data_IF_254213383449
#
_entry.id   IF_254213383449
#
_cell.length_a   1.000
_cell.length_b   1.000
_cell.length_c   1.000
_cell.angle_alpha   90.00
_cell.angle_beta   90.00
_cell.angle_gamma   90.00
#
_symmetry.space_group_name_H-M   'P 1'
#
loop_
_entity.id
_entity.type
_entity.pdbx_description
1 polymer ?
#
# COMPACT_ATOMS: atom_id res chain seq x y z
N UNK A 1 5.22 11.11 32.55
CA UNK A 1 4.90 11.83 31.23
C UNK A 1 5.44 10.97 30.47
N UNK A 2 4.80 9.84 29.56
CA UNK A 2 5.14 9.08 28.58
C UNK A 2 5.27 10.27 27.05
N UNK A 3 6.97 10.27 26.64
CA UNK A 3 7.52 11.51 26.17
C UNK A 3 7.10 10.65 24.94
N UNK A 4 6.51 11.29 23.38
CA UNK A 4 6.14 10.60 22.41
C UNK A 4 7.83 10.13 21.45
N UNK A 5 8.52 10.02 22.08
CA UNK A 5 9.52 9.28 22.13
C UNK A 5 10.24 7.81 21.47
N UNK A 6 8.76 7.14 22.02
CA UNK A 6 8.69 5.53 22.21
C UNK A 6 8.05 4.95 20.72
N UNK A 7 7.62 5.97 19.88
CA UNK A 7 6.68 5.27 18.75
C UNK A 7 7.77 5.17 18.02
N UNK A 8 8.74 5.83 17.58
CA UNK A 8 9.64 6.11 16.41
C UNK A 8 10.67 4.91 16.86
N UNK A 9 11.15 5.25 18.50
CA UNK A 9 12.49 3.96 18.71
C UNK A 9 11.90 2.31 18.39
N UNK A 10 10.82 2.39 18.68
CA UNK A 10 10.01 1.42 18.24
C UNK A 10 9.96 0.46 17.18
N UNK A 11 10.13 1.71 15.60
CA UNK A 11 10.33 1.22 14.18
C UNK A 11 11.81 1.36 14.36
N UNK A 12 12.82 1.80 14.69
CA UNK A 12 14.39 1.39 14.61
C UNK A 12 14.90 2.66 14.11
N UNK A 13 13.84 3.91 14.60
CA UNK A 13 14.49 5.77 13.61
C UNK A 13 14.60 6.26 15.47
N UNK A 14 15.14 7.64 14.58
CA UNK A 14 15.28 8.78 16.09
C UNK A 14 14.98 9.84 15.52
N UNK A 15 14.44 10.99 16.12
CA UNK A 15 15.04 12.46 15.74
C UNK A 15 16.08 12.98 16.69
N UNK A 16 17.40 13.33 15.92
CA UNK A 16 18.57 14.05 16.28
C UNK A 16 18.30 15.31 16.48
N UNK A 17 17.93 15.86 17.66
CA UNK A 17 17.67 17.58 17.73
C UNK A 17 19.08 18.14 17.27
N UNK A 18 20.15 17.69 18.02
CA UNK A 18 21.12 18.43 17.42
C UNK A 18 22.21 18.63 16.17
N UNK A 19 21.69 17.73 14.99
CA UNK A 19 22.46 17.30 13.97
C UNK A 19 20.84 18.14 13.06
N UNK A 20 19.39 17.52 13.74
CA UNK A 20 18.33 18.05 12.83
C UNK A 20 18.08 17.19 11.50
N UNK A 21 18.15 15.83 12.24
CA UNK A 21 18.12 14.61 10.98
C UNK A 21 17.67 13.26 11.62
N UNK A 22 17.13 12.39 11.08
CA UNK A 22 16.84 11.26 11.23
C UNK A 22 17.80 10.28 11.48
N UNK A 23 17.95 9.76 12.07
CA UNK A 23 19.03 8.31 12.61
C UNK A 23 18.48 7.61 12.66
N UNK A 24 18.90 6.49 12.01
CA UNK A 24 18.22 4.48 12.35
C UNK A 24 19.30 4.64 13.39
N UNK A 25 18.45 4.04 14.12
CA UNK A 25 18.78 3.19 15.63
C UNK A 25 19.25 1.76 15.41
N UNK A 26 18.25 0.82 14.79
CA UNK A 26 18.14 -0.38 13.81
C UNK A 26 17.29 -0.51 12.58
N UNK A 27 18.86 -0.23 11.93
CA UNK A 27 18.92 -0.36 10.16
C UNK A 27 18.03 -1.62 9.84
N UNK A 28 18.50 -3.15 10.47
CA UNK A 28 18.14 -4.24 9.99
C UNK A 28 16.66 -3.85 10.10
N UNK A 29 15.83 -3.85 11.75
CA UNK A 29 14.59 -3.58 11.45
C UNK A 29 13.84 -2.38 10.81
N UNK A 30 14.52 -1.66 10.35
CA UNK A 30 14.24 -0.24 9.79
C UNK A 30 13.80 -1.07 8.28
N UNK A 31 15.09 -1.77 7.77
CA UNK A 31 14.72 -2.49 6.55
C UNK A 31 13.79 -3.60 6.10
N UNK A 32 13.47 -4.63 7.46
CA UNK A 32 12.52 -5.47 7.60
C UNK A 32 11.13 -4.76 6.68
N UNK A 33 10.89 -3.70 7.97
CA UNK A 33 9.79 -2.95 7.99
C UNK A 33 9.45 -2.29 6.85
N UNK A 34 10.41 -1.70 6.13
CA UNK A 34 10.52 -1.36 4.64
C UNK A 34 9.21 -2.21 3.61
N UNK A 35 10.65 -3.47 3.48
CA UNK A 35 10.26 -4.24 2.78
C UNK A 35 9.07 -4.98 2.94
N UNK A 36 9.19 -4.87 3.98
CA UNK A 36 7.33 -5.75 4.25
C UNK A 36 5.96 -5.11 4.15
N UNK A 37 6.06 -3.27 4.42
CA UNK A 37 5.26 -2.24 3.80
C UNK A 37 5.35 -2.54 2.29
N UNK A 38 6.37 -2.40 1.24
CA UNK A 38 6.51 -2.17 -0.03
C UNK A 38 5.85 -3.63 -0.72
N UNK A 39 6.05 -4.67 -0.03
CA UNK A 39 5.15 -6.07 -0.17
C UNK A 39 3.52 -6.15 -0.61
N UNK A 40 3.20 -5.52 0.63
CA UNK A 40 2.16 -5.12 1.03
C UNK A 40 1.36 -4.36 -0.26
N UNK A 41 2.03 -3.06 -0.17
CA UNK A 41 1.90 -2.09 -1.44
C UNK A 41 1.65 -2.95 -3.11
N UNK A 42 2.64 -3.61 -3.09
CA UNK A 42 2.26 -4.09 -4.51
C UNK A 42 1.09 -5.37 -4.34
N UNK A 43 0.76 -6.14 -3.36
CA UNK A 43 -0.30 -6.36 -3.25
C UNK A 43 -1.50 -6.24 -3.19
N UNK A 44 -1.64 -4.94 -2.77
CA UNK A 44 -3.23 -3.81 -2.75
C UNK A 44 -2.93 -3.46 -4.21
N UNK A 45 -1.60 -2.88 -5.15
CA UNK A 45 -1.77 -2.44 -6.43
C UNK A 45 -2.44 -4.13 -7.76
N UNK A 46 -1.93 -4.97 -7.09
CA UNK A 46 -2.22 -6.22 -7.62
C UNK A 46 -3.87 -6.48 -7.95
N UNK A 47 -4.52 -6.32 -6.75
CA UNK A 47 -5.68 -6.67 -6.68
C UNK A 47 -6.22 -5.32 -6.76
N UNK A 48 -6.26 -4.24 -7.04
CA UNK A 48 -7.12 -3.06 -7.42
C UNK A 48 -6.73 -3.13 -8.58
N UNK A 49 -5.62 -3.27 -9.03
CA UNK A 49 -5.66 -4.05 -11.04
C UNK A 49 -6.54 -4.61 -11.48
N UNK A 50 -6.66 -6.44 -10.76
CA UNK A 50 -7.89 -7.26 -10.98
C UNK A 50 -9.12 -7.01 -10.96
N UNK A 51 -9.44 -6.19 -9.59
CA UNK A 51 -10.92 -5.94 -9.59
C UNK A 51 -11.09 -4.92 -10.73
N UNK A 52 -10.49 -4.35 -11.40
CA UNK A 52 -10.66 -3.01 -12.23
C UNK A 52 -10.96 -4.12 -13.77
N UNK A 53 -10.27 -4.98 -13.81
CA UNK A 53 -10.20 -5.73 -15.07
C UNK A 53 -11.91 -6.55 -14.94
N UNK A 54 -12.20 -6.74 -13.51
CA UNK A 54 -13.28 -7.86 -13.36
C UNK A 54 -14.31 -6.58 -13.75
N UNK A 55 -14.48 -5.89 -13.29
CA UNK A 55 -15.30 -4.60 -13.63
C UNK A 55 -15.45 -4.58 -15.16
N UNK A 56 -14.52 -4.32 -15.70
CA UNK A 56 -14.50 -3.62 -17.08
C UNK A 56 -14.94 -4.79 -17.83
N UNK A 57 -14.74 -6.29 -17.55
CA UNK A 57 -15.36 -7.18 -17.95
C UNK A 57 -16.69 -7.47 -18.05
N UNK A 58 -17.00 -7.01 -16.79
CA UNK A 58 -18.68 -7.55 -16.52
C UNK A 58 -18.91 -6.16 -17.05
N UNK A 59 -19.00 -4.79 -17.30
CA UNK A 59 -19.30 -3.90 -18.20
C UNK A 59 -19.49 -4.16 -20.16
N UNK A 60 -18.20 -4.96 -20.28
CA UNK A 60 -18.12 -5.94 -21.65
C UNK A 60 -19.58 -6.62 -21.82
N UNK A 61 -20.04 -7.49 -20.76
CA UNK A 61 -20.87 -8.26 -20.74
C UNK A 61 -22.46 -7.64 -20.94
N UNK A 62 -22.52 -6.89 -20.09
CA UNK A 62 -23.51 -6.31 -20.24
C UNK A 62 -24.31 -5.14 -21.37
N UNK A 63 -23.01 -5.33 -21.71
CA UNK A 63 -22.77 -4.32 -23.15
C UNK A 63 -23.20 -5.13 -24.17
N UNK A 64 -22.92 -6.30 -24.29
CA UNK A 64 -23.04 -7.45 -25.44
C UNK A 64 -24.60 -7.94 -25.11
N UNK A 65 -24.71 -8.25 -24.07
CA UNK A 65 -26.32 -8.84 -23.78
C UNK A 65 -27.63 -7.80 -24.01
N UNK A 66 -27.22 -6.07 -23.56
CA UNK A 66 -28.47 -5.56 -24.24
C UNK A 66 -28.39 -5.22 -26.22
N UNK A 67 -27.26 -5.96 -27.10
CA UNK A 67 -27.09 -4.97 -27.99
C UNK A 67 -27.72 -6.57 -28.75
N UNK A 68 -27.65 -7.99 -28.11
CA UNK A 68 -29.01 -8.72 -28.26
C UNK A 68 -30.02 -8.52 -28.30
N UNK A 69 -30.02 -8.23 -27.18
CA UNK A 69 -32.29 -7.73 -26.88
C UNK A 69 -32.60 -6.58 -28.13
N UNK A 70 -31.68 -5.81 -28.42
CA UNK A 70 -32.33 -5.18 -29.15
C UNK A 70 -32.47 -5.02 -30.85
N UNK A 71 -31.65 -6.54 -30.73
CA UNK A 71 -31.66 -6.95 -32.93
C UNK A 71 -32.86 -7.80 -32.61
N UNK A 72 -33.54 -8.31 -31.72
CA UNK A 72 -34.51 -9.40 -31.90
C UNK A 72 -35.91 -9.01 -32.14
#
# INVERSE_FOLDING_TARGET
MKTDFDCYEALGVAWSKRSYQIVLLDSDRVRSLYSTEAQNARQRYKQVRELSSVNNLRKAISRSEFKNISSS
#
